data_IF_136020456794
#
_entry.id   IF_136020456794
#
_cell.length_a   1.000
_cell.length_b   1.000
_cell.length_c   1.000
_cell.angle_alpha   90.00
_cell.angle_beta   90.00
_cell.angle_gamma   90.00
#
_symmetry.space_group_name_H-M   'P 1'
#
loop_
_entity.id
_entity.type
_entity.pdbx_description
1 polymer ?
#
# COMPACT_ATOMS: atom_id res chain seq x y z
N UNK A 1 -19.15 -47.94 -17.72
CA UNK A 1 -19.42 -46.99 -18.72
C UNK A 1 -20.26 -45.52 -18.10
N UNK A 2 -19.05 -44.79 -18.17
CA UNK A 2 -19.85 -42.99 -17.26
C UNK A 2 -20.33 -42.83 -18.69
N UNK A 3 -21.28 -42.43 -18.82
CA UNK A 3 -22.29 -41.86 -20.06
C UNK A 3 -21.84 -40.66 -19.94
N UNK A 4 -20.91 -39.57 -20.48
CA UNK A 4 -20.41 -38.48 -20.38
C UNK A 4 -21.67 -37.68 -20.53
N UNK A 5 -22.65 -37.22 -19.51
CA UNK A 5 -23.84 -36.11 -20.06
C UNK A 5 -23.89 -34.84 -20.63
N UNK A 6 -24.47 -35.34 -22.09
CA UNK A 6 -24.30 -33.77 -23.18
C UNK A 6 -24.36 -32.36 -22.36
N UNK A 7 -25.09 -32.53 -21.56
CA UNK A 7 -25.65 -31.28 -20.80
C UNK A 7 -24.25 -30.54 -19.74
N UNK A 8 -23.43 -31.76 -19.45
CA UNK A 8 -21.75 -31.28 -18.97
C UNK A 8 -20.75 -30.63 -20.18
N UNK A 9 -20.82 -31.36 -21.24
CA UNK A 9 -20.25 -30.61 -22.40
C UNK A 9 -20.54 -29.48 -23.14
N UNK A 10 -22.04 -29.06 -22.85
CA UNK A 10 -22.09 -27.77 -23.37
C UNK A 10 -21.99 -27.02 -22.43
N UNK A 11 -21.97 -26.87 -21.04
CA UNK A 11 -21.68 -26.00 -19.90
C UNK A 11 -20.10 -26.00 -20.16
N UNK A 12 -19.05 -27.14 -20.43
CA UNK A 12 -18.28 -26.87 -20.20
C UNK A 12 -17.57 -26.02 -21.45
N UNK A 13 -18.07 -25.51 -22.92
CA UNK A 13 -17.34 -25.06 -23.41
C UNK A 13 -18.42 -23.54 -23.49
N UNK A 14 -19.38 -23.59 -22.79
CA UNK A 14 -19.98 -22.51 -22.52
C UNK A 14 -18.94 -21.36 -21.70
N UNK A 15 -18.70 -22.08 -20.35
CA UNK A 15 -17.09 -21.80 -19.37
C UNK A 15 -16.04 -21.33 -19.94
N UNK A 16 -15.67 -22.29 -21.18
CA UNK A 16 -14.26 -21.75 -21.94
C UNK A 16 -14.60 -20.48 -22.65
N UNK A 17 -15.63 -20.27 -22.99
CA UNK A 17 -16.09 -19.10 -24.02
C UNK A 17 -16.22 -17.92 -23.13
N UNK A 18 -16.57 -17.82 -21.85
CA UNK A 18 -16.31 -17.18 -20.96
C UNK A 18 -14.89 -16.66 -20.32
N UNK A 19 -14.44 -17.54 -20.06
CA UNK A 19 -13.18 -17.92 -19.50
C UNK A 19 -12.36 -16.65 -20.30
N UNK A 20 -11.97 -17.12 -21.84
CA UNK A 20 -11.59 -16.14 -22.76
C UNK A 20 -12.06 -14.79 -23.10
N UNK A 21 -13.34 -14.66 -22.97
CA UNK A 21 -13.48 -13.14 -23.13
C UNK A 21 -13.03 -12.53 -21.80
N UNK A 22 -12.88 -13.03 -20.28
CA UNK A 22 -12.32 -12.47 -19.31
C UNK A 22 -11.02 -12.20 -19.35
N UNK A 23 -10.36 -13.26 -20.00
CA UNK A 23 -8.96 -13.00 -20.19
C UNK A 23 -8.56 -11.95 -21.32
N UNK A 24 -9.30 -12.18 -22.32
CA UNK A 24 -9.18 -10.89 -23.41
C UNK A 24 -9.91 -9.54 -22.19
N UNK A 25 -11.00 -8.91 -21.57
CA UNK A 25 -11.34 -8.03 -20.99
C UNK A 25 -10.13 -7.43 -19.78
N UNK A 26 -9.37 -9.07 -19.36
CA UNK A 26 -8.41 -8.69 -18.02
C UNK A 26 -6.76 -7.54 -18.89
N UNK A 27 -6.24 -8.42 -20.06
CA UNK A 27 -5.66 -7.66 -20.87
C UNK A 27 -5.66 -6.73 -21.49
N UNK A 28 -7.01 -6.33 -22.06
CA UNK A 28 -7.38 -4.74 -22.08
C UNK A 28 -7.30 -3.64 -21.23
N UNK A 29 -7.62 -3.99 -19.80
CA UNK A 29 -7.87 -3.16 -18.64
C UNK A 29 -6.10 -3.16 -17.88
N UNK A 30 -5.25 -4.14 -18.22
CA UNK A 30 -3.40 -3.97 -17.84
C UNK A 30 -2.66 -3.17 -19.08
N UNK A 31 -3.49 -3.12 -20.68
CA UNK A 31 -2.32 -2.04 -21.18
C UNK A 31 -3.16 -0.85 -20.99
N UNK A 32 -4.32 -0.44 -20.85
CA UNK A 32 -5.46 0.52 -20.12
C UNK A 32 -4.30 1.39 -19.05
N UNK A 33 -4.38 -0.16 -18.22
CA UNK A 33 -3.53 0.69 -16.42
C UNK A 33 -2.37 1.46 -16.95
N UNK A 34 -1.33 0.52 -17.92
CA UNK A 34 0.18 0.53 -17.85
C UNK A 34 0.45 2.07 -19.12
N UNK A 35 -0.69 2.22 -19.59
CA UNK A 35 -0.69 3.40 -20.89
C UNK A 35 -1.00 4.80 -19.33
N UNK A 36 -1.74 4.69 -18.34
CA UNK A 36 -2.26 5.86 -17.40
C UNK A 36 -1.04 5.61 -16.99
N UNK A 37 -0.07 4.48 -16.06
CA UNK A 37 1.16 4.32 -15.44
C UNK A 37 2.76 5.08 -16.07
N UNK A 38 2.29 5.22 -17.69
CA UNK A 38 3.17 5.83 -18.22
C UNK A 38 2.79 7.16 -18.33
N UNK A 39 2.32 7.62 -18.67
CA UNK A 39 1.12 9.06 -18.10
C UNK A 39 1.82 9.77 -16.77
N UNK A 40 1.53 8.97 -15.61
CA UNK A 40 1.75 9.43 -14.73
C UNK A 40 3.22 9.63 -14.61
N UNK A 41 3.95 8.70 -14.79
CA UNK A 41 5.44 8.63 -14.89
C UNK A 41 6.00 9.86 -15.08
N UNK A 42 5.43 10.19 -16.49
CA UNK A 42 5.69 11.11 -17.36
C UNK A 42 5.68 12.99 -16.64
N UNK A 43 5.14 12.95 -16.11
CA UNK A 43 4.28 14.14 -15.19
C UNK A 43 4.89 14.46 -14.09
N UNK A 44 5.28 13.31 -13.19
CA UNK A 44 6.15 12.96 -11.66
C UNK A 44 7.31 12.84 -11.87
N UNK A 45 7.85 13.16 -13.39
CA UNK A 45 9.24 13.19 -13.05
C UNK A 45 10.13 14.78 -13.19
N UNK A 46 9.02 15.27 -13.91
CA UNK A 46 8.83 17.26 -13.13
C UNK A 46 8.87 17.35 -12.28
N UNK A 47 8.44 16.53 -11.25
CA UNK A 47 8.32 16.92 -9.80
C UNK A 47 9.55 17.41 -8.81
N UNK A 48 10.65 17.03 -9.39
CA UNK A 48 11.76 17.05 -8.74
C UNK A 48 12.06 16.50 -7.14
N UNK A 49 10.35 15.66 -6.52
CA UNK A 49 10.32 15.55 -5.53
C UNK A 49 11.54 14.11 -4.88
N UNK A 50 12.18 14.35 -3.83
CA UNK A 50 12.81 13.38 -3.48
C UNK A 50 11.62 11.88 -2.49
N UNK A 51 10.65 11.86 -2.98
CA UNK A 51 10.05 10.72 -2.27
C UNK A 51 9.74 9.36 -3.17
N UNK A 52 11.00 9.56 -4.26
CA UNK A 52 10.94 8.38 -4.89
C UNK A 52 12.20 7.54 -4.62
N UNK A 53 12.78 8.32 -3.84
CA UNK A 53 14.15 7.46 -3.16
C UNK A 53 13.91 6.91 -1.90
N UNK A 54 12.52 6.78 -1.46
CA UNK A 54 12.00 5.96 -0.57
C UNK A 54 11.73 4.11 -1.03
N UNK A 55 12.37 3.50 -0.38
CA UNK A 55 12.18 2.20 -1.16
C UNK A 55 10.62 1.70 -1.02
N UNK A 56 10.00 1.04 -2.14
CA UNK A 56 8.77 0.67 -2.26
C UNK A 56 7.45 1.92 -2.61
N UNK A 57 7.94 3.35 -2.88
CA UNK A 57 7.18 3.90 -3.25
C UNK A 57 7.62 3.67 -5.15
N UNK A 58 6.74 3.48 -5.81
CA UNK A 58 7.05 3.71 -7.27
C UNK A 58 6.13 4.74 -7.66
N UNK A 59 6.12 5.41 -8.78
CA UNK A 59 5.24 6.21 -9.77
C UNK A 59 3.76 6.53 -9.18
N UNK A 60 3.27 5.84 -9.21
CA UNK A 60 1.94 5.78 -9.02
C UNK A 60 1.46 5.96 -7.00
N UNK A 61 2.25 5.27 -6.14
CA UNK A 61 2.15 5.42 -4.82
C UNK A 61 2.70 6.74 -4.54
N UNK A 62 3.79 7.56 -5.31
CA UNK A 62 4.38 8.48 -5.10
C UNK A 62 3.71 9.74 -5.73
N UNK A 63 2.96 9.43 -6.56
CA UNK A 63 1.97 10.98 -6.95
C UNK A 63 0.77 10.82 -5.85
N UNK A 64 0.18 9.82 -5.46
CA UNK A 64 -1.01 9.89 -4.64
C UNK A 64 -0.41 10.43 -3.26
N UNK A 65 0.71 10.00 -2.58
CA UNK A 65 0.87 10.05 -1.32
C UNK A 65 1.25 12.01 -1.07
N UNK A 66 1.86 12.21 -2.10
CA UNK A 66 2.24 14.03 -2.06
C UNK A 66 0.46 15.08 -2.17
N UNK A 67 0.01 14.25 -3.30
CA UNK A 67 -0.89 14.79 -3.38
C UNK A 67 -1.99 14.71 -2.39
N UNK A 68 -2.36 13.77 -1.97
CA UNK A 68 -2.96 13.69 -0.33
C UNK A 68 -2.45 14.50 0.97
N UNK A 69 -1.01 14.08 1.10
CA UNK A 69 -0.73 15.02 2.25
C UNK A 69 -0.70 16.63 1.89
N UNK A 70 -0.58 17.01 0.80
CA UNK A 70 -0.17 18.89 0.27
C UNK A 70 0.69 19.11 0.84
N UNK A 71 0.75 20.27 1.83
CA UNK A 71 1.86 21.07 2.10
C UNK A 71 2.33 20.50 3.58
N UNK A 72 3.61 19.80 3.57
CA UNK A 72 3.95 18.80 4.56
C UNK A 72 4.09 19.62 5.99
N UNK A 73 4.10 21.05 5.67
CA UNK A 73 4.46 21.62 6.83
C UNK A 73 3.53 22.43 7.26
N UNK A 74 2.25 22.21 7.24
CA UNK A 74 0.76 21.76 7.99
C UNK A 74 0.85 20.74 9.01
N UNK A 75 1.47 20.06 8.78
CA UNK A 75 1.80 18.75 10.14
C UNK A 75 3.04 18.79 11.09
N UNK A 76 2.46 18.94 12.39
CA UNK A 76 3.68 19.69 13.49
C UNK A 76 4.47 18.23 13.93
N UNK A 77 4.13 17.43 13.38
CA UNK A 77 4.73 15.88 13.48
C UNK A 77 5.13 14.29 12.80
N UNK A 78 5.19 13.70 12.52
CA UNK A 78 5.79 12.76 11.86
C UNK A 78 4.44 11.98 12.08
N UNK A 79 3.56 12.07 13.60
CA UNK A 79 2.90 11.24 14.03
C UNK A 79 1.15 11.71 13.43
N UNK A 80 1.08 12.46 13.09
CA UNK A 80 0.22 13.37 12.87
C UNK A 80 -0.36 12.96 10.97
N UNK A 81 1.23 12.65 10.66
CA UNK A 81 1.20 12.05 9.29
C UNK A 81 0.28 10.67 9.29
N UNK A 82 0.04 9.63 10.37
CA UNK A 82 -0.01 8.72 10.91
C UNK A 82 -1.48 8.28 11.09
N UNK A 83 -1.73 9.33 12.41
CA UNK A 83 -3.28 9.59 12.51
C UNK A 83 -4.30 10.06 10.84
N UNK A 84 -3.55 10.90 10.36
CA UNK A 84 -4.09 11.79 8.82
C UNK A 84 -4.31 10.11 8.50
N UNK A 85 -3.55 9.12 8.04
CA UNK A 85 -3.24 8.10 7.34
C UNK A 85 -4.59 7.19 7.78
N UNK A 86 -5.02 7.46 9.18
CA UNK A 86 -5.69 6.70 9.79
C UNK A 86 -5.25 5.26 10.27
N UNK A 87 -4.02 5.56 10.50
CA UNK A 87 -3.01 3.73 10.71
C UNK A 87 -2.86 4.18 12.31
N UNK A 88 -3.13 5.01 13.11
CA UNK A 88 -3.15 5.04 14.12
C UNK A 88 -3.70 3.62 15.11
N UNK A 89 -3.33 3.62 16.00
CA UNK A 89 -4.27 2.50 16.96
C UNK A 89 -5.47 3.26 17.99
N UNK A 90 -6.73 2.71 17.68
CA UNK A 90 -7.49 3.10 18.71
C UNK A 90 -7.58 2.35 19.87
N UNK A 91 -7.60 3.28 20.94
CA UNK A 91 -7.34 2.95 22.26
C UNK A 91 -8.67 2.90 22.99
N UNK A 92 -9.21 1.79 23.43
CA UNK A 92 -10.34 1.60 23.94
C UNK A 92 -10.08 1.72 25.53
N UNK A 93 -9.96 2.46 25.71
CA UNK A 93 -9.31 2.59 27.49
C UNK A 93 -10.87 2.89 27.59
N UNK A 94 -11.88 1.92 28.16
CA UNK A 94 -13.21 1.54 29.13
C UNK A 94 -12.56 1.40 30.32
N UNK A 95 -12.25 1.88 31.40
CA UNK A 95 -12.03 1.62 32.74
C UNK A 95 -11.99 0.15 33.12
N UNK A 96 -10.83 -0.33 33.68
CA UNK A 96 -10.71 -1.76 34.50
C UNK A 96 -10.52 -3.03 32.96
N UNK A 97 -10.85 -3.05 31.74
CA UNK A 97 -10.72 -3.99 30.59
C UNK A 97 -9.55 -3.23 29.84
N UNK A 98 -7.90 -3.99 30.15
CA UNK A 98 -7.47 -3.62 28.76
C UNK A 98 -7.58 -4.55 27.99
N UNK A 99 -8.11 -3.88 26.74
CA UNK A 99 -8.67 -4.37 25.26
C UNK A 99 -7.48 -4.71 24.54
N UNK A 100 -6.67 -6.00 24.74
CA UNK A 100 -5.39 -6.31 24.20
C UNK A 100 -5.72 -5.92 22.73
N UNK A 101 -6.42 -5.62 21.76
CA UNK A 101 -6.62 -5.61 20.21
C UNK A 101 -7.03 -4.40 20.17
N UNK A 102 -6.28 -3.34 19.69
CA UNK A 102 -6.38 -2.35 19.46
C UNK A 102 -6.49 -2.44 17.79
N UNK A 103 -7.74 -2.06 17.50
CA UNK A 103 -7.92 -1.77 15.97
C UNK A 103 -7.22 -0.56 15.40
N UNK A 104 -7.04 -0.74 13.67
CA UNK A 104 -6.67 0.92 13.11
C UNK A 104 -8.15 1.81 13.00
N UNK A 105 -7.71 3.25 13.06
CA UNK A 105 -8.90 3.77 13.53
C UNK A 105 -9.28 4.32 12.53
N UNK A 106 -8.83 4.21 11.31
CA UNK A 106 -9.57 4.68 9.86
C UNK A 106 -10.14 5.61 9.43
N UNK A 107 -9.99 6.87 10.52
CA UNK A 107 -10.08 7.77 10.77
C UNK A 107 -9.87 8.97 9.46
N UNK A 108 -8.75 8.86 8.86
CA UNK A 108 -8.22 9.56 7.81
C UNK A 108 -8.28 9.24 6.12
N UNK A 109 -7.65 9.86 5.80
CA UNK A 109 -7.54 9.68 4.26
C UNK A 109 -7.61 7.86 3.25
N UNK A 110 -8.28 7.45 3.09
CA UNK A 110 -8.49 6.17 2.80
C UNK A 110 -7.60 5.79 1.19
N UNK A 111 -6.90 7.05 0.32
CA UNK A 111 -6.30 6.79 -0.51
C UNK A 111 -5.03 6.65 -0.32
N UNK A 112 -4.83 7.80 1.02
CA UNK A 112 -3.43 7.69 1.61
C UNK A 112 -2.88 6.58 2.24
N UNK A 113 -3.76 6.06 2.64
CA UNK A 113 -4.12 4.86 3.56
C UNK A 113 -3.52 3.75 2.80
N UNK A 114 -4.19 3.65 1.44
CA UNK A 114 -3.71 2.13 0.51
C UNK A 114 -2.84 2.64 0.02
N UNK A 115 -2.52 3.67 -0.50
CA UNK A 115 -0.93 4.11 -0.71
C UNK A 115 0.15 3.85 -0.15
N UNK A 116 -0.01 4.34 1.38
CA UNK A 116 1.46 3.57 2.26
C UNK A 116 1.22 2.22 2.67
N UNK A 117 -0.01 1.87 2.40
CA UNK A 117 -0.04 -0.15 2.33
C UNK A 117 0.33 -0.62 1.25
N UNK A 118 0.43 -0.11 -0.07
CA UNK A 118 1.03 -0.76 -1.21
C UNK A 118 2.28 -0.67 -0.95
N UNK A 119 2.76 0.56 -0.78
CA UNK A 119 4.25 0.66 -0.70
C UNK A 119 5.10 -0.27 0.40
N UNK A 120 4.35 -0.11 1.51
CA UNK A 120 4.63 -0.80 2.77
C UNK A 120 5.06 -2.11 2.35
N UNK A 121 4.21 -2.75 1.73
CA UNK A 121 3.91 -3.89 0.90
C UNK A 121 5.64 -4.55 0.47
N UNK A 122 5.93 -3.85 -0.31
CA UNK A 122 7.03 -3.68 -2.09
C UNK A 122 8.10 -3.62 -0.67
N UNK A 123 8.43 -2.88 0.02
CA UNK A 123 9.10 -2.32 0.61
C UNK A 123 9.19 -3.29 1.28
N UNK A 124 8.67 -4.31 2.23
CA UNK A 124 8.90 -5.19 3.23
C UNK A 124 9.34 -6.43 2.10
N UNK A 125 9.26 -6.73 1.05
CA UNK A 125 9.70 -7.42 0.23
C UNK A 125 11.18 -7.35 -0.52
N UNK A 126 11.22 -6.20 -0.33
CA UNK A 126 12.74 -5.43 -1.69
C UNK A 126 14.00 -4.59 -0.88
N UNK A 127 13.52 -4.38 0.51
CA UNK A 127 14.21 -3.33 0.71
C UNK A 127 15.04 -3.85 2.29
N UNK A 128 16.00 -3.96 2.82
CA UNK A 128 16.66 -4.48 3.75
C UNK A 128 16.04 -3.89 5.23
N UNK A 129 15.71 -2.72 5.24
CA UNK A 129 15.76 -2.06 6.41
C UNK A 129 13.91 -2.33 6.98
N UNK A 130 13.18 -2.10 6.00
CA UNK A 130 11.42 -2.30 5.90
C UNK A 130 11.56 -3.71 6.16
N UNK A 131 12.51 -4.80 5.42
CA UNK A 131 12.12 -6.37 5.45
C UNK A 131 12.44 -7.20 7.00
N UNK A 132 14.03 -6.07 7.39
CA UNK A 132 14.17 -6.65 8.72
C UNK A 132 12.86 -6.81 9.88
N UNK A 133 12.70 -4.76 9.80
CA UNK A 133 11.13 -4.54 10.38
C UNK A 133 9.74 -5.37 10.29
N UNK A 134 9.82 -5.67 9.33
CA UNK A 134 8.62 -6.76 9.08
C UNK A 134 8.95 -8.21 9.30
N UNK A 135 9.94 -8.61 9.19
CA UNK A 135 10.31 -9.93 9.96
C UNK A 135 10.28 -9.85 11.60
N UNK A 136 10.98 -9.22 12.21
CA UNK A 136 10.95 -8.99 13.45
C UNK A 136 8.87 -8.94 13.61
N UNK A 137 8.59 -7.90 13.29
CA UNK A 137 6.89 -8.19 13.30
C UNK A 137 6.26 -9.65 13.61
N UNK A 138 6.83 -10.26 12.60
CA UNK A 138 6.19 -11.54 12.18
C UNK A 138 6.76 -12.64 12.99
N UNK A 139 8.30 -12.46 13.84
CA UNK A 139 8.58 -13.20 14.52
C UNK A 139 8.38 -12.86 16.11
N UNK A 140 7.16 -11.32 16.07
CA UNK A 140 6.72 -11.00 17.67
C UNK A 140 5.43 -12.19 17.33
N UNK A 141 5.23 -12.71 16.43
CA UNK A 141 3.86 -13.47 16.23
C UNK A 141 2.66 -12.46 15.74
N UNK A 142 2.92 -11.73 15.12
CA UNK A 142 1.55 -10.59 14.00
C UNK A 142 1.61 -11.39 12.90
N UNK A 143 -0.02 -10.66 13.13
CA UNK A 143 -0.27 -11.49 11.59
C UNK A 143 0.64 -10.61 10.10
N UNK A 144 0.24 -10.99 9.15
CA UNK A 144 0.47 -10.57 8.07
C UNK A 144 0.60 -9.14 7.57
N UNK A 145 -0.79 -8.92 7.31
CA UNK A 145 -1.23 -7.66 7.06
C UNK A 145 -1.10 -6.37 8.42
N UNK A 146 -0.92 -6.99 9.60
CA UNK A 146 -0.57 -6.36 10.81
C UNK A 146 0.84 -6.02 11.01
N UNK A 147 1.96 -6.72 10.30
CA UNK A 147 3.22 -6.27 10.00
C UNK A 147 3.70 -5.38 9.25
N UNK A 148 2.81 -5.66 7.75
CA UNK A 148 2.62 -4.41 6.95
C UNK A 148 2.17 -3.30 7.02
N UNK A 149 0.87 -3.31 7.78
CA UNK A 149 0.60 -1.77 8.85
C UNK A 149 1.78 -1.33 9.58
N UNK A 150 2.79 -1.92 10.20
CA UNK A 150 3.24 -1.56 10.87
C UNK A 150 4.66 -0.99 10.29
N UNK A 151 5.03 -1.63 9.10
CA UNK A 151 5.86 -0.92 7.98
C UNK A 151 5.28 0.24 7.61
N UNK A 152 4.30 0.12 7.04
CA UNK A 152 3.28 1.47 6.81
C UNK A 152 3.25 2.50 7.45
N UNK A 153 3.41 2.43 8.91
CA UNK A 153 3.44 3.50 10.10
C UNK A 153 5.23 4.08 10.08
N UNK A 154 5.95 3.20 10.46
CA UNK A 154 7.26 3.35 9.83
C UNK A 154 7.58 4.26 8.74
N UNK A 155 7.27 3.79 7.38
CA UNK A 155 7.02 4.73 6.18
C UNK A 155 6.32 6.12 6.24
N UNK A 156 5.23 6.12 7.10
CA UNK A 156 5.02 7.89 7.74
C UNK A 156 6.13 8.59 7.89
N UNK A 157 7.11 8.06 8.96
CA UNK A 157 7.80 8.51 9.68
C UNK A 157 9.32 9.39 8.59
N UNK A 158 9.59 7.91 7.97
CA UNK A 158 10.44 8.73 6.50
C UNK A 158 9.91 9.74 5.86
N UNK A 159 8.34 9.67 5.03
CA UNK A 159 7.90 10.39 4.27
C UNK A 159 8.33 11.49 5.10
N UNK A 160 7.84 11.75 6.36
CA UNK A 160 7.72 13.49 6.87
C UNK A 160 9.22 13.81 7.00
N UNK A 161 10.38 13.00 6.98
CA UNK A 161 11.67 13.32 7.32
C UNK A 161 11.75 13.70 5.87
N UNK A 162 11.91 12.67 4.75
CA UNK A 162 12.37 13.35 3.46
C UNK A 162 11.67 14.38 2.86
N UNK A 163 10.58 14.58 3.16
CA UNK A 163 9.46 15.95 2.65
C UNK A 163 9.82 16.99 3.75
N UNK A 164 9.87 17.13 4.53
CA UNK A 164 10.02 17.94 5.52
C UNK A 164 11.74 18.74 5.37
N UNK A 165 12.76 18.33 5.15
CA UNK A 165 14.06 18.27 5.02
C UNK A 165 14.10 18.90 3.11
N UNK A 166 13.27 18.10 2.46
CA UNK A 166 13.65 17.73 0.69
C UNK A 166 15.04 17.51 0.65
N UNK A 167 15.05 16.15 1.40
CA UNK A 167 16.01 15.28 1.02
C UNK A 167 16.11 13.85 1.16
N UNK A 168 17.29 13.55 -0.05
CA UNK A 168 16.68 12.00 -0.49
C UNK A 168 16.79 11.00 0.92
N UNK A 169 15.93 10.09 0.65
CA UNK A 169 16.07 9.04 1.54
C UNK A 169 17.71 8.42 1.51
N UNK A 170 18.28 8.02 2.89
CA UNK A 170 19.45 7.65 2.98
C UNK A 170 19.18 6.77 4.08
N UNK A 171 19.48 5.39 4.00
CA UNK A 171 19.52 4.35 4.86
C UNK A 171 20.30 4.67 6.01
N UNK A 172 19.89 5.03 7.31
CA UNK A 172 20.05 4.78 8.69
C UNK A 172 20.89 3.72 9.14
N UNK A 173 21.96 3.32 9.30
CA UNK A 173 22.61 1.63 9.76
C UNK A 173 22.06 1.77 10.94
#
# INVERSE_FOLDING_TARGET
>A
MSQSSFGVKFALSSYSIQIKCLIEQIKVIEDQAKLIENEIESIVKDLNTPIFTIPGIGYVTGAVIPAELGDINKFSSDKKIVAYAGLDATVNQSGQSDGQHGHLSKRGSTHLRKALFQAAFVASTNDTIFKDFYDKKRKEGKHHLVAVNAVARKMCHVIYAVLKKNEPYVEQK
#
